data_IF_512536997911
#
_entry.id   IF_512536997911
#
_cell.length_a   1.000
_cell.length_b   1.000
_cell.length_c   1.000
_cell.angle_alpha   90.00
_cell.angle_beta   90.00
_cell.angle_gamma   90.00
#
_symmetry.space_group_name_H-M   'P 1'
#
loop_
_entity.id
_entity.type
_entity.pdbx_description
1 polymer ?
#
# COMPACT_ATOMS: atom_id res chain seq x y z
N UNK A 1 -21.36 -3.14 5.68
CA UNK A 1 -20.18 -1.78 5.80
C UNK A 1 -20.59 -1.06 4.70
N UNK A 2 -20.30 0.23 5.55
CA UNK A 2 -20.64 1.54 4.81
C UNK A 2 -19.39 2.46 4.23
N UNK A 3 -19.24 2.20 3.46
CA UNK A 3 -18.12 3.27 2.48
C UNK A 3 -18.78 4.79 2.17
N UNK A 4 -18.00 5.53 2.44
CA UNK A 4 -18.16 7.32 2.55
C UNK A 4 -17.10 6.89 1.29
N UNK A 5 -16.89 7.43 0.25
CA UNK A 5 -15.88 7.87 -0.69
C UNK A 5 -16.24 9.07 -0.45
N UNK A 6 -15.05 9.54 -0.37
CA UNK A 6 -14.85 11.49 -0.14
C UNK A 6 -14.44 11.52 -1.76
N UNK A 7 -15.19 12.34 -2.61
CA UNK A 7 -14.82 12.81 -3.89
C UNK A 7 -13.29 12.99 -4.02
N UNK A 8 -13.00 12.61 -5.53
CA UNK A 8 -11.59 12.74 -5.71
C UNK A 8 -11.32 14.80 -6.11
N UNK A 9 -10.07 15.02 -4.97
CA UNK A 9 -9.82 16.06 -4.89
C UNK A 9 -9.24 16.55 -5.58
N UNK A 10 -8.51 15.81 -6.19
CA UNK A 10 -7.78 16.03 -7.73
C UNK A 10 -7.80 14.65 -8.88
N UNK A 11 -7.61 14.89 -10.06
CA UNK A 11 -7.56 14.11 -10.93
C UNK A 11 -6.75 12.80 -10.33
N UNK A 12 -6.73 11.21 -10.56
CA UNK A 12 -6.01 10.22 -9.69
C UNK A 12 -6.07 10.02 -8.33
N UNK A 13 -6.02 10.78 -7.62
CA UNK A 13 -6.26 11.09 -5.74
C UNK A 13 -7.88 10.04 -5.41
N UNK A 14 -7.84 9.06 -4.52
CA UNK A 14 -8.92 8.61 -4.14
C UNK A 14 -8.58 8.07 -2.57
N UNK A 15 -9.34 9.02 -1.79
CA UNK A 15 -9.45 8.57 -0.23
C UNK A 15 -11.00 7.54 -0.35
N UNK A 16 -9.94 6.82 0.48
CA UNK A 16 -11.38 5.74 1.51
C UNK A 16 -11.41 5.57 2.77
N UNK A 17 -12.47 5.81 3.39
CA UNK A 17 -13.07 5.10 4.55
C UNK A 17 -13.52 4.32 4.83
N UNK A 18 -13.17 3.73 5.91
CA UNK A 18 -13.43 2.34 6.44
C UNK A 18 -13.71 2.34 7.65
N UNK A 19 -14.87 1.71 8.19
CA UNK A 19 -15.31 1.51 9.66
C UNK A 19 -16.25 0.16 9.42
N UNK A 20 -15.24 -0.79 10.41
CA UNK A 20 -16.19 -1.87 10.46
C UNK A 20 -17.07 -1.72 12.04
N UNK A 21 -18.13 -2.42 11.86
CA UNK A 21 -19.53 -2.38 12.69
C UNK A 21 -19.50 -3.81 12.97
N UNK A 22 -20.05 -4.26 14.36
CA UNK A 22 -20.12 -3.51 15.68
C UNK A 22 -18.68 -3.01 16.08
N UNK A 23 -17.53 -3.43 15.49
CA UNK A 23 -16.50 -3.35 16.39
C UNK A 23 -15.96 -1.50 15.92
N UNK A 24 -16.50 -0.75 16.69
CA UNK A 24 -16.34 1.02 16.21
C UNK A 24 -14.65 1.33 16.39
N UNK A 25 -13.62 0.82 17.16
CA UNK A 25 -11.99 0.61 17.05
C UNK A 25 -11.54 0.48 16.22
N UNK A 26 -12.23 -0.04 14.89
CA UNK A 26 -11.81 -0.78 13.40
C UNK A 26 -11.87 0.19 12.75
N UNK A 27 -11.47 1.50 13.16
CA UNK A 27 -11.71 2.49 11.87
C UNK A 27 -10.52 2.60 11.07
N UNK A 28 -10.26 2.65 9.65
CA UNK A 28 -9.03 3.19 9.06
C UNK A 28 -9.46 4.23 8.33
N UNK A 29 -8.58 4.55 8.11
CA UNK A 29 -8.65 5.82 6.80
C UNK A 29 -7.35 5.74 5.93
N UNK A 30 -7.84 5.21 4.25
CA UNK A 30 -6.79 5.20 3.23
C UNK A 30 -6.99 6.37 2.65
N UNK A 31 -5.39 6.85 1.95
CA UNK A 31 -5.73 7.96 1.14
C UNK A 31 -4.84 7.25 -0.04
N UNK A 32 -5.12 6.76 -1.87
CA UNK A 32 -4.44 6.18 -2.54
C UNK A 32 -4.44 7.65 -3.56
N UNK A 33 -3.13 7.53 -3.81
CA UNK A 33 -3.11 8.34 -5.17
C UNK A 33 -2.42 7.47 -6.55
N UNK A 34 -2.95 7.74 -7.54
CA UNK A 34 -2.67 7.12 -8.77
C UNK A 34 -1.96 8.31 -9.73
N UNK A 35 -0.69 8.25 -10.55
CA UNK A 35 -0.22 8.63 -11.73
C UNK A 35 0.11 8.23 -12.80
N UNK A 36 -0.15 8.55 -13.49
CA UNK A 36 0.31 7.88 -15.07
C UNK A 36 1.37 6.36 -14.93
N UNK A 37 2.25 7.03 -13.81
CA UNK A 37 3.85 6.17 -13.82
C UNK A 37 4.00 5.61 -12.03
N UNK A 38 2.81 6.52 -11.32
CA UNK A 38 3.25 6.74 -9.89
C UNK A 38 2.22 6.00 -9.18
N UNK A 39 2.29 5.35 -7.83
CA UNK A 39 0.78 4.99 -7.28
C UNK A 39 1.41 5.53 -5.79
N UNK A 40 0.99 6.23 -5.23
CA UNK A 40 0.91 6.25 -3.54
C UNK A 40 -0.05 5.62 -3.07
N UNK A 41 0.31 4.95 -1.93
CA UNK A 41 -0.81 5.00 -1.02
C UNK A 41 -0.68 4.69 0.43
N UNK A 42 -1.29 5.56 0.95
CA UNK A 42 -0.90 5.78 2.61
C UNK A 42 -2.08 5.01 3.60
N UNK A 43 -2.20 4.65 4.91
CA UNK A 43 -3.20 4.15 5.52
C UNK A 43 -3.22 4.43 7.07
N UNK A 44 -4.09 4.89 7.46
CA UNK A 44 -4.05 5.39 9.21
C UNK A 44 -5.17 4.01 10.05
N UNK A 45 -4.71 3.05 10.73
CA UNK A 45 -5.68 2.88 11.56
C UNK A 45 -5.78 3.98 12.65
N UNK A 46 -6.98 3.63 12.83
CA UNK A 46 -7.76 4.48 14.11
C UNK A 46 -8.18 3.99 15.31
N UNK A 47 -6.88 2.84 15.69
CA UNK A 47 -7.80 2.19 16.61
C UNK A 47 -6.49 2.45 17.32
N UNK A 48 -7.14 1.27 18.94
CA UNK A 48 -5.94 1.36 20.12
C UNK A 48 -4.71 1.69 19.97
N UNK A 49 -4.40 0.86 19.06
CA UNK A 49 -2.56 1.05 18.20
C UNK A 49 -2.70 1.49 17.05
N UNK A 50 -1.94 2.94 16.82
CA UNK A 50 -2.42 3.29 15.51
C UNK A 50 -1.18 2.81 14.62
N UNK A 51 -1.64 2.21 13.63
CA UNK A 51 -0.60 1.65 12.48
C UNK A 51 -0.67 2.24 11.61
N UNK A 52 0.49 2.98 10.99
CA UNK A 52 0.26 3.74 9.54
C UNK A 52 1.31 2.88 8.68
N UNK A 53 0.27 2.67 7.74
CA UNK A 53 0.83 1.72 6.49
C UNK A 53 1.46 3.01 5.38
N UNK A 54 2.36 2.75 4.97
CA UNK A 54 3.02 3.89 3.25
C UNK A 54 3.37 2.94 2.67
N UNK A 55 3.24 3.01 1.04
CA UNK A 55 3.31 2.20 0.12
C UNK A 55 3.35 3.06 -1.45
N UNK A 56 5.06 3.02 -2.15
CA UNK A 56 5.04 3.74 -3.12
C UNK A 56 5.35 2.68 -4.24
N UNK A 57 4.46 2.66 -5.42
CA UNK A 57 5.17 2.24 -6.74
C UNK A 57 5.27 3.47 -7.40
N UNK A 58 6.01 2.94 -8.37
CA UNK A 58 6.93 3.72 -9.73
C UNK A 58 7.28 2.72 -10.39
N UNK A 59 6.25 3.08 -11.84
CA UNK A 59 6.86 2.23 -12.95
C UNK A 59 6.05 2.46 -14.40
N UNK A 60 6.33 2.06 -15.52
CA UNK A 60 5.14 1.74 -16.11
C UNK A 60 4.71 -0.16 -16.14
N UNK A 61 4.02 -0.15 -17.51
CA UNK A 61 3.70 -1.56 -17.81
C UNK A 61 4.38 -2.45 -18.11
N UNK A 62 6.07 -1.82 -18.18
CA UNK A 62 7.44 -2.95 -18.51
C UNK A 62 7.79 -3.39 -17.60
N UNK A 63 8.38 -2.00 -16.19
CA UNK A 63 9.36 -2.00 -15.37
C UNK A 63 8.32 -1.17 -13.83
N UNK A 64 8.25 -2.06 -13.05
CA UNK A 64 7.51 -1.42 -11.88
C UNK A 64 8.32 -1.46 -10.82
N UNK A 65 8.71 -0.46 -9.53
CA UNK A 65 9.62 -0.82 -8.32
C UNK A 65 8.20 -0.31 -7.48
N UNK A 66 8.39 -0.94 -6.23
CA UNK A 66 7.53 -0.90 -4.99
C UNK A 66 8.56 -0.58 -4.21
N UNK A 67 7.42 0.17 -2.89
CA UNK A 67 7.98 -0.38 -1.50
C UNK A 67 6.78 -0.43 -0.62
N UNK A 68 6.77 -1.01 0.26
CA UNK A 68 5.77 -1.22 1.39
C UNK A 68 5.94 -1.14 2.73
N UNK A 69 5.66 0.14 3.12
CA UNK A 69 6.27 0.00 4.76
C UNK A 69 5.21 0.13 5.84
N UNK A 70 5.21 -0.24 7.45
CA UNK A 70 4.51 -0.64 8.10
C UNK A 70 4.93 0.32 9.30
N UNK A 71 4.54 0.87 10.11
CA UNK A 71 4.98 1.80 11.28
C UNK A 71 3.76 1.76 12.52
N UNK A 72 4.39 1.11 13.51
CA UNK A 72 3.33 0.97 14.08
C UNK A 72 3.73 2.10 15.81
N UNK A 73 3.17 2.84 15.62
CA UNK A 73 3.25 4.45 16.57
C UNK A 73 3.58 4.00 18.17
N UNK A 74 2.55 2.98 18.57
CA UNK A 74 2.13 2.58 19.94
C UNK A 74 4.46 2.01 20.60
N UNK A 75 4.86 1.02 19.61
CA UNK A 75 6.23 0.92 20.03
C UNK A 75 6.79 1.65 19.15
N UNK A 76 6.82 2.67 18.16
CA UNK A 76 7.60 3.74 17.76
C UNK A 76 8.69 2.42 16.90
N UNK A 77 8.20 1.54 16.10
CA UNK A 77 8.76 0.87 14.80
C UNK A 77 8.49 0.13 14.24
N UNK A 78 9.43 0.15 12.47
CA UNK A 78 8.46 -0.62 11.61
C UNK A 78 8.06 -2.18 11.93
N UNK A 79 7.20 -2.06 11.85
CA UNK A 79 6.55 -3.45 11.94
C UNK A 79 6.76 -4.47 10.43
N UNK A 80 6.79 -3.65 9.27
CA UNK A 80 7.39 -4.37 8.10
C UNK A 80 7.80 -3.14 6.53
N UNK A 81 8.55 -3.91 5.93
CA UNK A 81 9.89 -2.86 5.49
C UNK A 81 9.39 -3.99 3.84
N UNK A 82 8.85 -3.72 3.18
CA UNK A 82 9.00 -5.04 2.02
C UNK A 82 9.19 -4.01 0.92
N UNK A 83 10.22 -4.22 0.19
CA UNK A 83 10.55 -3.91 -1.57
C UNK A 83 10.29 -4.74 -2.52
N UNK A 84 10.30 -4.03 -4.05
CA UNK A 84 9.75 -4.86 -5.12
C UNK A 84 10.10 -4.37 -6.16
N UNK A 85 10.61 -5.38 -7.02
CA UNK A 85 10.66 -4.97 -8.70
C UNK A 85 9.63 -6.38 -9.44
N UNK A 86 9.25 -5.56 -10.52
CA UNK A 86 8.48 -6.11 -11.47
C UNK A 86 9.18 -5.54 -12.74
N UNK A 87 9.08 -6.67 -13.71
CA UNK A 87 9.48 -6.77 -14.77
C UNK A 87 8.66 -7.28 -15.94
N UNK A 88 8.00 -6.78 -16.76
CA UNK A 88 6.78 -7.71 -17.97
C UNK A 88 7.05 -7.08 -19.05
N UNK A 89 7.07 -8.46 -19.69
CA UNK A 89 7.11 -8.15 -20.94
C UNK A 89 6.02 -8.98 -21.93
N UNK A 90 6.19 -8.88 -23.34
CA UNK A 90 5.03 -9.77 -23.90
C UNK A 90 5.02 -11.21 -23.62
N UNK A 91 6.50 -11.82 -23.45
CA UNK A 91 6.16 -13.03 -22.83
C UNK A 91 6.66 -13.44 -21.79
N UNK A 92 7.03 -12.60 -20.74
CA UNK A 92 7.55 -13.21 -18.97
C UNK A 92 7.23 -12.08 -18.65
N UNK A 93 6.66 -12.51 -17.22
CA UNK A 93 6.87 -11.54 -16.31
C UNK A 93 7.61 -12.16 -15.21
N UNK A 94 8.55 -11.26 -14.78
CA UNK A 94 9.25 -11.42 -14.17
C UNK A 94 9.28 -10.85 -12.66
N UNK A 95 9.22 -10.85 -11.54
CA UNK A 95 9.40 -10.19 -10.20
C UNK A 95 9.95 -10.48 -9.19
N UNK A 96 10.28 -9.55 -8.40
CA UNK A 96 11.04 -9.65 -6.88
C UNK A 96 10.83 -9.04 -5.53
N UNK A 97 10.17 -9.72 -4.89
CA UNK A 97 9.75 -8.94 -3.37
C UNK A 97 10.35 -9.48 -2.31
N UNK A 98 10.93 -8.69 -1.52
CA UNK A 98 11.90 -9.06 -0.30
C UNK A 98 11.41 -8.19 0.58
N UNK A 99 11.12 -9.04 1.60
CA UNK A 99 10.13 -8.83 3.18
C UNK A 99 11.03 -8.26 3.80
N UNK A 100 10.66 -7.92 5.29
CA UNK A 100 11.10 -8.04 6.55
C UNK A 100 12.34 -8.53 7.12
N UNK A 101 11.77 -10.25 6.59
CA UNK A 101 12.77 -11.08 6.73
C UNK A 101 13.66 -11.29 5.80
N UNK A 102 14.05 -10.40 4.85
CA UNK A 102 14.70 -10.55 3.60
C UNK A 102 14.20 -12.13 3.40
N UNK A 103 13.12 -12.57 3.35
CA UNK A 103 12.69 -13.23 1.65
C UNK A 103 12.33 -13.31 0.82
N UNK A 104 13.31 -13.55 -0.24
CA UNK A 104 13.33 -12.90 -1.55
C UNK A 104 11.88 -14.25 -2.38
N UNK A 105 10.87 -13.54 -2.53
CA UNK A 105 9.75 -14.21 -3.50
C UNK A 105 10.40 -13.82 -4.95
N UNK A 106 10.23 -15.18 -6.15
CA UNK A 106 10.94 -14.64 -7.41
C UNK A 106 9.17 -15.34 -7.83
N UNK A 107 8.43 -14.51 -8.64
CA UNK A 107 7.30 -15.15 -9.53
C UNK A 107 8.09 -15.02 -11.13
N UNK A 108 7.84 -15.90 -11.57
CA UNK A 108 8.26 -16.23 -13.29
C UNK A 108 6.61 -16.77 -13.81
N UNK A 109 6.57 -16.70 -14.58
CA UNK A 109 4.79 -16.59 -15.54
C UNK A 109 5.50 -16.39 -16.89
#
# INVERSE_FOLDING_TARGET
FHHHYVDEPAPGLKAIFSFRVPDQRSGKVELQYLHEYAGISTSLGLTANPIVNFSGVFGNSTLALGTDLSFDTASGNFTKCNAGLSFTNDDLIASVNVNDKLDIFILIS
#
